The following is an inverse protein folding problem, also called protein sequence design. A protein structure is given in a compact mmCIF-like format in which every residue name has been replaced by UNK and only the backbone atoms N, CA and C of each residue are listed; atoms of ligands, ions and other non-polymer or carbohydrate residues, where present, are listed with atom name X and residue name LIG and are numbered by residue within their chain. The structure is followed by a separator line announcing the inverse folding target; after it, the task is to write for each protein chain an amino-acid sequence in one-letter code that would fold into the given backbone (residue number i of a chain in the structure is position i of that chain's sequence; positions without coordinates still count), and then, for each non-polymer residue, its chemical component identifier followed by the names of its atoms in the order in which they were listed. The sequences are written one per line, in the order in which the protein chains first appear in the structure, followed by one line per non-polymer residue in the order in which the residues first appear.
data_IF_178051783402
#
_entry.id   IF_178051783402
#
_cell.length_a   1.000
_cell.length_b   1.000
_cell.length_c   1.000
_cell.angle_alpha   90.00
_cell.angle_beta   90.00
_cell.angle_gamma   90.00
#
_symmetry.space_group_name_H-M   'P 1'
#
loop_
_entity.id
_entity.type
_entity.pdbx_description
1 polymer ?
#
# COMPACT_ATOMS: atom_id res chain seq x y z
N UNK A 1 3.01 -10.23 36.71
CA UNK A 1 2.83 -10.94 35.20
C UNK A 1 3.14 -12.17 35.55
N UNK A 2 2.66 -12.86 35.30
CA UNK A 2 2.63 -14.59 35.71
C UNK A 2 3.76 -14.84 34.95
N UNK A 3 4.81 -16.30 35.20
CA UNK A 3 5.95 -16.43 34.95
C UNK A 3 5.84 -17.61 33.97
N UNK A 4 4.11 -18.01 34.10
CA UNK A 4 4.20 -20.01 33.63
C UNK A 4 3.27 -20.07 32.12
N UNK A 5 2.61 -18.37 31.73
CA UNK A 5 2.05 -18.39 30.92
C UNK A 5 2.53 -17.72 29.46
N UNK A 6 3.50 -16.92 28.83
CA UNK A 6 3.83 -16.89 27.88
C UNK A 6 4.69 -15.82 27.27
N UNK A 7 6.08 -17.03 27.26
CA UNK A 7 7.15 -16.56 26.69
C UNK A 7 8.17 -15.72 27.51
N UNK A 8 9.66 -15.18 26.93
CA UNK A 8 10.22 -14.46 27.77
C UNK A 8 9.30 -13.00 28.23
N UNK A 9 9.87 -12.58 29.57
CA UNK A 9 9.24 -11.35 30.07
C UNK A 9 9.57 -10.01 28.94
N UNK A 10 10.68 -10.28 28.37
CA UNK A 10 10.88 -8.86 27.58
C UNK A 10 10.17 -8.86 26.38
N UNK A 11 9.85 -10.15 25.89
CA UNK A 11 8.80 -10.05 24.63
C UNK A 11 7.64 -9.48 25.22
N UNK A 12 7.17 -9.82 26.42
CA UNK A 12 6.08 -9.67 26.77
C UNK A 12 5.59 -8.01 27.17
N UNK A 13 6.63 -7.69 27.97
CA UNK A 13 6.62 -5.95 28.15
C UNK A 13 6.79 -5.21 26.35
N UNK A 14 7.81 -5.58 25.45
CA UNK A 14 7.67 -5.31 23.80
C UNK A 14 6.14 -5.22 23.22
N UNK A 15 5.46 -6.42 23.54
CA UNK A 15 4.25 -6.51 23.31
C UNK A 15 2.96 -5.71 24.12
N UNK A 16 3.65 -5.61 25.18
CA UNK A 16 2.37 -4.33 25.77
C UNK A 16 2.71 -3.06 25.34
N UNK A 17 3.80 -2.52 25.55
CA UNK A 17 4.39 -1.44 24.68
C UNK A 17 4.10 -1.02 23.07
N UNK A 18 4.00 -2.17 22.58
CA UNK A 18 3.77 -1.77 21.13
C UNK A 18 2.15 -1.63 21.45
N UNK A 19 1.59 -2.66 21.67
CA UNK A 19 0.30 -2.26 21.66
C UNK A 19 -0.27 -0.72 22.39
N UNK A 20 0.05 -0.37 23.67
CA UNK A 20 0.21 1.10 23.71
C UNK A 20 0.69 1.83 22.40
N UNK A 21 1.51 2.06 21.52
CA UNK A 21 1.92 2.87 20.67
C UNK A 21 0.79 2.79 19.44
N UNK A 22 0.32 1.38 19.02
CA UNK A 22 -0.61 1.03 17.96
C UNK A 22 -1.71 1.68 18.46
N UNK A 23 -2.09 1.78 20.22
CA UNK A 23 -3.95 2.01 20.08
C UNK A 23 -3.58 3.54 20.42
N UNK A 24 -2.60 4.11 19.83
CA UNK A 24 -2.61 5.55 20.35
C UNK A 24 -2.10 5.66 21.57
N UNK A 25 -2.47 5.08 22.72
CA UNK A 25 -2.06 5.37 24.30
C UNK A 25 -0.57 6.45 24.19
N UNK A 26 0.04 5.85 23.45
CA UNK A 26 1.36 6.52 23.32
C UNK A 26 1.45 7.15 21.96
N UNK A 27 1.37 8.70 21.74
CA UNK A 27 1.30 9.35 20.70
C UNK A 27 2.49 9.43 20.09
N UNK A 28 2.88 9.42 18.42
CA UNK A 28 4.03 9.54 17.77
C UNK A 28 4.50 11.10 18.34
N UNK A 29 6.06 10.83 18.68
CA UNK A 29 6.54 11.79 18.83
C UNK A 29 6.78 12.08 20.46
N UNK A 30 6.16 11.69 21.42
CA UNK A 30 5.99 11.32 23.18
C UNK A 30 6.86 10.44 23.24
N UNK A 31 7.55 10.65 24.64
CA UNK A 31 8.55 10.26 25.64
C UNK A 31 7.86 8.78 26.09
N UNK A 32 8.32 7.69 25.86
CA UNK A 32 8.12 6.48 26.95
C UNK A 32 8.69 6.56 27.97
N UNK A 33 7.84 6.28 29.02
CA UNK A 33 8.83 5.99 30.48
C UNK A 33 9.96 5.44 30.40
N UNK A 34 10.83 6.22 31.49
CA UNK A 34 11.85 5.87 31.54
C UNK A 34 12.42 4.20 31.73
N UNK A 35 14.00 4.02 31.60
CA UNK A 35 14.21 2.39 31.83
C UNK A 35 13.43 1.99 33.47
N UNK A 36 13.89 3.25 34.45
CA UNK A 36 13.93 2.88 35.84
C UNK A 36 12.27 3.02 36.38
N UNK A 37 11.79 4.30 35.23
CA UNK A 37 10.09 4.02 35.44
C UNK A 37 9.22 1.89 35.27
N UNK A 38 10.28 1.82 33.93
CA UNK A 38 10.16 0.78 33.68
C UNK A 38 10.30 -0.41 34.17
N UNK A 39 11.58 -0.41 34.58
CA UNK A 39 11.65 -1.56 35.92
C UNK A 39 10.27 -1.47 37.11
N UNK A 40 9.70 -0.39 37.88
CA UNK A 40 9.64 -0.47 38.67
C UNK A 40 7.96 -0.68 38.15
N UNK A 41 7.75 0.14 37.15
CA UNK A 41 6.04 -0.89 36.95
C UNK A 41 5.99 -2.19 36.34
N UNK A 42 6.88 -2.69 35.48
CA UNK A 42 7.12 -4.31 35.74
C UNK A 42 7.53 -5.29 36.26
N UNK A 43 8.30 -5.14 37.47
CA UNK A 43 9.13 -5.61 38.30
C UNK A 43 10.08 -6.22 37.83
N UNK A 44 10.96 -5.85 36.99
CA UNK A 44 11.69 -6.45 35.82
C UNK A 44 13.02 -5.61 36.14
N UNK A 45 14.23 -7.02 35.66
CA UNK A 45 15.44 -6.31 35.81
C UNK A 45 15.43 -5.16 34.72
N UNK A 46 16.68 -4.27 34.89
CA UNK A 46 17.42 -3.04 33.66
C UNK A 46 17.60 -3.75 32.33
N UNK A 47 18.43 -5.72 32.59
CA UNK A 47 18.37 -5.90 31.18
C UNK A 47 17.07 -6.50 30.64
N UNK A 48 16.22 -6.63 31.13
CA UNK A 48 14.72 -7.32 30.76
C UNK A 48 14.25 -5.74 29.81
N UNK A 49 13.98 -5.10 30.57
CA UNK A 49 13.35 -3.53 29.85
C UNK A 49 14.37 -3.22 28.60
N UNK A 50 15.80 -3.06 28.67
CA UNK A 50 16.32 -2.67 28.01
C UNK A 50 16.74 -3.59 26.12
N UNK A 51 16.18 -5.25 26.73
CA UNK A 51 16.22 -6.11 25.46
C UNK A 51 14.42 -5.47 25.12
N UNK A 52 13.62 -5.31 25.59
CA UNK A 52 12.04 -5.27 25.52
C UNK A 52 12.28 -3.94 24.34
N UNK A 53 12.82 -2.49 24.92
CA UNK A 53 13.33 -1.21 24.16
C UNK A 53 13.86 -1.20 22.96
N UNK A 54 14.97 -1.92 23.10
CA UNK A 54 15.81 -2.82 21.61
C UNK A 54 14.63 -3.51 20.69
N UNK A 55 13.82 -4.44 21.05
CA UNK A 55 13.01 -4.95 20.56
C UNK A 55 12.24 -4.10 19.38
N UNK A 56 11.79 -2.96 20.35
CA UNK A 56 10.97 -1.86 19.56
C UNK A 56 11.43 -1.10 19.08
N UNK A 57 13.00 -0.85 19.13
CA UNK A 57 13.61 0.02 18.15
C UNK A 57 14.25 -0.47 17.29
N UNK A 58 14.22 -1.62 16.82
CA UNK A 58 14.35 -2.93 16.00
C UNK A 58 13.04 -3.05 14.73
N UNK A 59 12.03 -2.56 15.71
CA UNK A 59 10.66 -2.67 14.99
C UNK A 59 10.56 -0.99 14.42
N UNK A 60 11.70 -0.27 14.50
CA UNK A 60 11.05 1.15 14.39
C UNK A 60 10.15 2.12 15.03
N UNK A 61 9.92 1.60 16.23
CA UNK A 61 8.56 2.37 16.57
C UNK A 61 8.67 2.71 17.86
N UNK A 62 10.50 2.81 17.95
CA UNK A 62 10.61 3.90 19.08
C UNK A 62 12.48 4.65 18.63
N UNK A 63 12.24 5.69 18.75
CA UNK A 63 13.92 6.16 18.27
C UNK A 63 14.31 6.69 20.30
N UNK A 64 16.10 6.30 20.14
CA UNK A 64 16.50 6.61 21.04
C UNK A 64 17.29 7.86 20.62
N UNK A 65 16.50 8.68 21.96
CA UNK A 65 17.34 10.32 21.93
C UNK A 65 18.30 10.39 23.35
N UNK A 66 19.23 10.93 22.74
CA UNK A 66 20.92 11.47 23.91
C UNK A 66 19.84 13.00 24.91
N UNK A 67 19.82 11.93 25.82
CA UNK A 67 19.19 12.59 27.15
C UNK A 67 17.56 13.29 27.33
N UNK A 68 16.78 12.40 26.54
CA UNK A 68 15.18 12.21 26.63
C UNK A 68 15.24 10.52 26.78
N UNK A 69 15.72 9.86 27.08
CA UNK A 69 15.41 8.84 26.46
C UNK A 69 15.16 8.00 25.69
N UNK A 70 13.58 7.31 25.41
CA UNK A 70 12.80 6.60 24.25
C UNK A 70 11.87 7.77 24.00
N UNK A 71 11.58 7.79 22.75
CA UNK A 71 10.37 8.43 22.16
C UNK A 71 9.77 7.69 20.58
N UNK A 72 8.79 7.25 21.12
CA UNK A 72 8.17 6.84 20.09
C UNK A 72 8.49 7.73 18.59
N UNK A 73 8.64 6.68 17.71
CA UNK A 73 8.87 7.06 16.63
C UNK A 73 7.89 7.96 15.99
N UNK A 74 7.35 8.53 15.35
CA UNK A 74 6.88 9.08 13.75
C UNK A 74 6.87 7.77 12.81
N UNK A 75 5.85 6.53 13.29
CA UNK A 75 5.43 5.62 12.03
C UNK A 75 5.33 6.03 11.09
N UNK A 76 6.63 6.13 9.83
CA UNK A 76 5.33 6.58 8.53
C UNK A 76 4.56 6.24 8.27
N UNK A 77 3.42 6.67 7.96
CA UNK A 77 1.81 6.32 7.90
C UNK A 77 2.12 6.42 6.48
N UNK A 78 1.80 4.96 5.57
CA UNK A 78 1.17 5.07 4.52
C UNK A 78 -0.04 5.16 3.80
N UNK A 79 -0.05 6.53 3.05
CA UNK A 79 -1.71 6.45 3.01
C UNK A 79 -1.69 6.28 1.32
N UNK A 80 -2.62 5.38 1.23
CA UNK A 80 -2.99 4.87 -0.37
C UNK A 80 -4.57 5.11 -0.69
N UNK A 81 -4.52 5.71 -1.66
CA UNK A 81 -6.07 5.78 -2.26
C UNK A 81 -5.91 4.79 -3.14
N UNK A 82 -7.55 3.68 -2.63
CA UNK A 82 -7.57 2.60 -3.51
C UNK A 82 -7.91 2.88 -4.85
N UNK A 83 -8.67 3.41 -5.24
CA UNK A 83 -9.70 4.33 -6.19
C UNK A 83 -8.49 5.05 -7.17
N UNK A 84 -7.55 5.11 -7.17
CA UNK A 84 -6.60 5.54 -8.01
C UNK A 84 -6.16 4.45 -9.08
N UNK A 85 -5.62 4.81 -10.20
CA UNK A 85 -4.90 3.44 -10.49
C UNK A 85 -3.22 3.92 -10.63
N UNK A 86 -2.69 4.65 -9.83
CA UNK A 86 -1.12 4.91 -9.92
C UNK A 86 -0.45 3.84 -9.21
N UNK A 87 0.68 3.39 -9.32
CA UNK A 87 1.68 2.51 -8.36
C UNK A 87 1.48 3.38 -6.76
N UNK A 88 2.30 2.45 -5.99
CA UNK A 88 2.35 3.06 -4.94
C UNK A 88 3.38 4.00 -4.78
N UNK A 89 4.06 4.06 -5.70
CA UNK A 89 5.49 4.94 -5.90
C UNK A 89 4.99 6.46 -6.01
N UNK A 90 3.65 6.32 -7.26
CA UNK A 90 3.33 8.10 -7.67
C UNK A 90 2.39 8.40 -6.32
N UNK A 91 1.90 7.25 -5.58
CA UNK A 91 1.15 7.70 -4.31
C UNK A 91 2.18 8.21 -3.30
N UNK A 92 3.24 7.51 -2.91
CA UNK A 92 4.23 8.30 -1.98
C UNK A 92 4.59 9.35 -2.09
N UNK A 93 4.97 9.44 -3.58
CA UNK A 93 5.39 10.67 -3.99
C UNK A 93 4.77 11.97 -4.08
N UNK A 94 3.37 11.86 -4.40
CA UNK A 94 2.48 12.61 -4.05
C UNK A 94 2.36 13.56 -2.53
N UNK A 95 2.92 12.57 -1.71
CA UNK A 95 2.45 12.86 -0.14
C UNK A 95 4.08 13.23 0.55
N UNK A 96 5.18 13.25 -0.67
CA UNK A 96 6.32 13.51 -0.54
C UNK A 96 7.59 12.33 0.01
N UNK A 97 6.84 11.48 -0.08
CA UNK A 97 7.50 10.20 0.17
C UNK A 97 8.08 9.73 -0.55
N UNK A 98 9.60 8.89 -0.20
CA UNK A 98 9.78 7.96 -1.30
C UNK A 98 10.26 6.62 -0.50
N UNK A 99 10.13 5.57 -1.76
CA UNK A 99 10.07 4.75 -1.28
C UNK A 99 10.96 3.90 -2.00
N UNK A 100 11.86 2.75 -1.35
CA UNK A 100 12.71 1.93 -2.02
C UNK A 100 12.07 0.44 -1.82
N UNK A 101 12.21 -0.16 -3.29
CA UNK A 101 12.00 -1.35 -3.76
C UNK A 101 13.00 -2.74 -3.13
N UNK A 102 12.75 -3.42 -3.02
CA UNK A 102 13.32 -4.82 -2.80
C UNK A 102 13.15 -5.75 -3.46
N UNK A 103 13.55 -6.70 -4.40
CA UNK A 103 13.14 -7.77 -5.24
C UNK A 103 13.47 -8.50 -4.72
N UNK A 104 12.40 -9.78 -3.86
CA UNK A 104 13.16 -10.78 -3.68
C UNK A 104 12.96 -12.10 -4.47
N UNK A 105 12.63 -11.70 -5.72
CA UNK A 105 12.63 -12.73 -6.70
C UNK A 105 11.61 -12.83 -7.61
N UNK A 106 12.13 -13.08 -8.86
CA UNK A 106 11.73 -12.85 -10.46
C UNK A 106 11.98 -14.63 -10.95
N UNK A 107 10.75 -15.20 -10.81
CA UNK A 107 11.04 -16.33 -11.93
C UNK A 107 9.50 -16.88 -12.35
N UNK A 108 9.81 -17.67 -13.44
CA UNK A 108 8.36 -17.94 -14.12
C UNK A 108 7.53 -19.08 -13.48
N UNK A 109 5.98 -18.74 -13.12
CA UNK A 109 5.18 -19.55 -12.32
C UNK A 109 4.19 -19.21 -12.70
N UNK A 110 2.80 -20.07 -13.14
CA UNK A 110 1.45 -19.99 -13.19
C UNK A 110 0.78 -19.36 -11.98
N UNK A 111 0.15 -18.49 -12.56
CA UNK A 111 -0.93 -17.46 -11.45
C UNK A 111 -1.70 -18.65 -11.16
N UNK A 112 -2.40 -18.15 -9.89
CA UNK A 112 -3.51 -18.85 -8.96
C UNK A 112 -4.72 -18.74 -10.15
N UNK A 113 -5.73 -19.87 -10.01
CA UNK A 113 -6.86 -19.78 -11.28
C UNK A 113 -7.69 -18.57 -11.41
N UNK A 114 -7.64 -17.61 -10.24
CA UNK A 114 -8.22 -15.80 -10.24
C UNK A 114 -7.07 -15.20 -11.40
N UNK A 115 -6.05 -15.64 -11.30
CA UNK A 115 -5.07 -14.59 -11.99
C UNK A 115 -4.82 -15.20 -13.40
N UNK A 116 -5.27 -16.58 -13.55
CA UNK A 116 -5.20 -17.27 -15.13
C UNK A 116 -6.40 -16.07 -15.76
N UNK A 117 -7.67 -16.48 -15.01
CA UNK A 117 -8.90 -15.23 -15.72
C UNK A 117 -8.57 -13.76 -15.97
N UNK A 118 -8.08 -13.49 -15.30
CA UNK A 118 -7.69 -12.23 -15.40
C UNK A 118 -6.81 -11.73 -16.36
N UNK A 119 -5.52 -12.35 -16.62
CA UNK A 119 -4.30 -12.24 -17.65
C UNK A 119 -4.94 -13.29 -18.85
N UNK A 120 -5.51 -13.75 -18.43
CA UNK A 120 -6.09 -14.88 -19.66
C UNK A 120 -4.27 -15.25 -20.35
N UNK A 121 -3.75 -16.24 -19.49
CA UNK A 121 -2.72 -16.76 -19.72
C UNK A 121 -2.10 -17.34 -18.30
N UNK A 122 -1.01 -18.51 -18.85
CA UNK A 122 -0.18 -19.38 -17.66
C UNK A 122 0.89 -19.01 -17.40
N UNK A 123 1.82 -18.53 -18.61
CA UNK A 123 2.82 -18.14 -19.15
C UNK A 123 3.44 -16.89 -18.27
N UNK A 124 3.43 -16.89 -17.34
CA UNK A 124 4.01 -15.61 -16.06
C UNK A 124 5.20 -15.28 -15.76
N UNK A 125 5.72 -14.31 -15.43
CA UNK A 125 6.69 -14.09 -14.28
C UNK A 125 6.34 -13.72 -13.11
N UNK A 126 5.99 -14.50 -11.70
CA UNK A 126 6.04 -14.09 -10.83
C UNK A 126 7.19 -13.32 -9.91
N UNK A 127 6.72 -11.99 -9.54
CA UNK A 127 7.56 -10.74 -8.93
C UNK A 127 7.64 -11.07 -7.40
N UNK A 128 8.23 -11.34 -6.32
CA UNK A 128 8.16 -10.85 -5.24
C UNK A 128 8.58 -9.65 -4.51
N UNK A 129 8.37 -8.82 -4.12
CA UNK A 129 9.02 -7.54 -3.72
C UNK A 129 8.80 -7.03 -2.51
N UNK A 130 9.55 -6.22 -1.89
CA UNK A 130 8.83 -5.90 -0.63
C UNK A 130 9.25 -4.01 -0.74
N UNK A 131 8.39 -3.48 0.17
CA UNK A 131 8.59 -2.12 -0.32
C UNK A 131 8.97 -1.63 1.36
N UNK A 132 9.90 -0.37 0.78
CA UNK A 132 10.15 0.12 2.54
C UNK A 132 10.00 1.62 1.99
N UNK A 133 9.33 2.35 3.50
CA UNK A 133 9.48 4.05 3.43
C UNK A 133 10.67 4.03 4.88
N UNK A 134 11.29 4.84 4.89
CA UNK A 134 11.82 5.02 5.63
C UNK A 134 12.86 3.88 6.19
N UNK A 135 13.71 2.81 5.58
CA UNK A 135 14.31 1.63 5.99
C UNK A 135 13.04 0.60 6.87
N UNK A 136 11.79 0.86 7.17
CA UNK A 136 10.26 0.51 7.48
C UNK A 136 10.02 -0.48 6.17
N UNK A 137 9.26 -1.99 6.49
CA UNK A 137 9.09 -2.49 5.03
C UNK A 137 7.37 -1.94 5.40
N UNK A 138 6.91 -1.31 4.84
CA UNK A 138 5.65 -0.55 4.83
C UNK A 138 4.47 -1.84 3.55
N UNK A 139 5.03 -2.56 2.76
CA UNK A 139 4.19 -3.65 1.67
C UNK A 139 4.90 -4.96 1.61
N UNK A 140 4.39 -6.17 1.54
CA UNK A 140 4.77 -6.87 0.50
C UNK A 140 4.07 -7.48 -0.89
N UNK A 141 4.78 -7.25 -1.89
CA UNK A 141 3.81 -7.67 -2.96
C UNK A 141 4.15 -9.16 -4.25
N UNK A 142 2.91 -9.85 -4.43
CA UNK A 142 3.09 -10.96 -5.19
C UNK A 142 2.54 -10.61 -6.47
N UNK A 143 3.03 -10.55 -7.41
CA UNK A 143 2.57 -10.27 -8.65
C UNK A 143 3.03 -11.16 -9.70
N UNK A 144 1.91 -11.12 -10.83
CA UNK A 144 2.33 -12.12 -12.11
C UNK A 144 1.56 -11.08 -13.22
N UNK A 145 2.89 -11.04 -13.87
CA UNK A 145 2.96 -10.30 -15.20
C UNK A 145 2.74 -11.39 -16.03
N UNK A 146 2.21 -11.30 -17.64
CA UNK A 146 2.47 -11.94 -18.76
C UNK A 146 4.09 -11.75 -19.27
N UNK A 147 4.62 -13.00 -19.84
CA UNK A 147 5.75 -12.98 -19.87
C UNK A 147 6.13 -12.46 -21.98
N UNK A 148 4.84 -13.09 -22.21
CA UNK A 148 4.99 -12.66 -23.80
C UNK A 148 5.01 -11.29 -23.37
N UNK A 149 4.43 -10.12 -22.99
CA UNK A 149 4.22 -8.67 -22.94
C UNK A 149 5.82 -7.99 -22.36
N UNK A 150 6.06 -8.90 -21.29
CA UNK A 150 7.51 -8.45 -20.88
C UNK A 150 8.67 -9.68 -20.82
N UNK A 151 8.72 -10.13 -21.79
CA UNK A 151 9.80 -11.42 -22.00
C UNK A 151 10.98 -10.53 -20.86
N UNK A 152 11.89 -9.78 -20.99
CA UNK A 152 13.00 -9.50 -20.36
C UNK A 152 13.02 -9.02 -18.74
N UNK A 153 11.99 -8.93 -18.34
CA UNK A 153 12.07 -8.92 -16.78
C UNK A 153 12.74 -9.43 -15.65
N UNK A 154 13.97 -8.63 -15.05
CA UNK A 154 14.95 -9.01 -13.98
C UNK A 154 14.96 -8.29 -12.75
N UNK A 155 15.59 -9.19 -11.90
CA UNK A 155 15.67 -8.56 -10.90
C UNK A 155 15.62 -7.33 -10.41
N UNK A 156 17.29 -7.37 -11.31
CA UNK A 156 17.90 -6.50 -11.59
C UNK A 156 17.12 -5.07 -12.21
N UNK A 157 16.54 -5.27 -13.14
CA UNK A 157 15.71 -3.74 -13.88
C UNK A 157 14.46 -3.19 -13.19
N UNK A 158 13.90 -4.33 -12.07
CA UNK A 158 12.97 -4.14 -11.16
C UNK A 158 13.54 -3.80 -9.57
N UNK A 159 14.52 -4.26 -9.43
CA UNK A 159 15.17 -3.32 -8.38
C UNK A 159 14.89 -1.40 -7.88
N UNK A 160 14.47 -1.56 -6.92
CA UNK A 160 14.33 0.54 -6.73
C UNK A 160 13.19 1.02 -7.95
N UNK A 161 12.62 0.10 -8.91
CA UNK A 161 11.53 0.32 -9.86
C UNK A 161 10.20 0.58 -9.70
N UNK A 162 8.99 1.29 -10.25
CA UNK A 162 8.22 1.37 -10.42
C UNK A 162 7.38 0.26 -11.60
N UNK A 163 7.10 -0.87 -11.23
CA UNK A 163 6.34 -1.74 -12.22
C UNK A 163 5.78 -0.96 -13.26
N UNK A 164 4.60 -0.50 -12.90
CA UNK A 164 3.65 0.54 -13.74
C UNK A 164 4.26 1.08 -14.54
N UNK A 165 5.65 1.84 -14.55
CA UNK A 165 6.05 2.79 -15.39
C UNK A 165 7.33 2.00 -16.14
N UNK A 166 7.86 0.94 -15.48
CA UNK A 166 8.79 -0.05 -16.82
C UNK A 166 7.35 -0.67 -17.50
N UNK A 167 6.04 -1.23 -17.54
CA UNK A 167 5.10 -1.42 -18.17
C UNK A 167 5.13 -0.19 -19.42
N UNK A 168 4.74 1.04 -19.42
CA UNK A 168 4.68 2.24 -19.92
C UNK A 168 5.86 2.31 -21.10
N UNK A 169 7.13 1.97 -20.55
CA UNK A 169 8.42 2.34 -20.96
C UNK A 169 8.68 1.48 -22.12
N UNK A 170 7.66 0.26 -22.07
CA UNK A 170 7.34 -1.12 -22.69
C UNK A 170 6.41 -1.29 -23.57
N UNK A 171 6.07 0.25 -23.77
CA UNK A 171 4.57 0.80 -24.60
C UNK A 171 3.14 0.02 -24.31
N UNK A 172 3.15 -0.46 -22.99
CA UNK A 172 1.80 -1.27 -22.28
C UNK A 172 1.06 -0.08 -21.37
N UNK A 173 0.57 0.51 -21.50
CA UNK A 173 -0.47 1.64 -20.73
C UNK A 173 -0.93 1.21 -19.66
N UNK A 174 -1.32 0.95 -18.10
CA UNK A 174 -1.81 1.00 -17.42
C UNK A 174 -3.16 1.54 -17.17
N UNK A 175 -4.18 1.43 -17.53
CA UNK A 175 -5.55 2.41 -17.27
C UNK A 175 -6.44 1.58 -16.05
N UNK A 176 -6.26 0.54 -15.29
CA UNK A 176 -6.40 0.29 -13.93
C UNK A 176 -7.52 -0.35 -14.21
N UNK A 177 -8.48 -1.66 -13.09
CA UNK A 177 -8.77 -2.88 -12.90
C UNK A 177 -9.75 -3.11 -11.78
N UNK A 178 -10.37 -3.90 -11.45
CA UNK A 178 -11.33 -4.32 -10.61
C UNK A 178 -10.39 -4.22 -9.27
N UNK A 179 -10.26 -3.95 -7.95
CA UNK A 179 -9.69 -4.42 -6.71
C UNK A 179 -10.48 -4.83 -5.73
N UNK A 180 -10.11 -5.35 -4.89
CA UNK A 180 -10.63 -5.76 -3.67
C UNK A 180 -9.63 -5.49 -2.22
N UNK A 181 -10.24 -5.24 -0.63
CA UNK A 181 -9.07 -4.93 0.23
C UNK A 181 -10.09 -6.09 1.09
N UNK A 182 -9.29 -6.61 1.98
CA UNK A 182 -9.65 -7.92 2.92
C UNK A 182 -8.41 -8.02 4.14
N UNK A 183 -8.98 -7.46 5.15
CA UNK A 183 -8.17 -7.57 6.43
C UNK A 183 -7.80 -9.21 6.73
N UNK A 184 -6.58 -9.50 6.59
CA UNK A 184 -6.03 -11.21 6.99
C UNK A 184 -4.79 -10.81 8.05
N UNK A 185 -4.83 -12.02 8.45
CA UNK A 185 -3.68 -12.33 9.26
C UNK A 185 -2.24 -12.88 8.66
N UNK A 186 -1.26 -11.85 9.48
CA UNK A 186 -0.09 -12.53 9.28
C UNK A 186 0.01 -13.78 9.60
N UNK A 187 0.62 -14.37 8.46
CA UNK A 187 1.23 -16.18 8.63
C UNK A 187 2.92 -15.81 9.09
N UNK A 188 3.74 -16.80 9.65
CA UNK A 188 5.23 -17.03 9.98
C UNK A 188 5.79 -15.59 8.61
N UNK A 189 5.62 -16.23 7.36
CA UNK A 189 6.55 -15.64 6.42
C UNK A 189 6.24 -14.51 5.63
N UNK A 190 4.72 -13.48 6.07
CA UNK A 190 4.40 -12.36 5.68
C UNK A 190 5.11 -11.17 7.26
N UNK A 191 5.28 -12.14 8.15
CA UNK A 191 5.85 -11.59 9.55
C UNK A 191 7.54 -10.93 9.56
N UNK A 192 8.09 -12.26 8.91
CA UNK A 192 8.87 -12.09 8.37
C UNK A 192 9.60 -10.94 7.45
N UNK A 193 8.80 -11.18 6.77
CA UNK A 193 8.94 -9.90 5.31
C UNK A 193 8.68 -8.82 5.58
N UNK A 194 7.33 -9.07 6.16
CA UNK A 194 7.28 -7.29 6.69
C UNK A 194 7.78 -6.55 8.45
N UNK A 195 8.62 -7.79 8.78
CA UNK A 195 9.10 -7.36 10.12
C UNK A 195 7.85 -6.73 11.25
N UNK A 196 7.04 -7.76 11.24
CA UNK A 196 5.90 -7.23 12.37
C UNK A 196 5.80 -8.94 12.96
N UNK A 197 4.58 -9.10 14.17
CA UNK A 197 4.05 -10.06 14.91
C UNK A 197 3.77 -10.97 14.04
N UNK A 198 3.70 -11.92 13.97
CA UNK A 198 2.79 -13.54 13.54
C UNK A 198 1.50 -12.85 14.14
N UNK A 199 0.53 -13.45 12.87
CA UNK A 199 -1.03 -13.16 13.71
C UNK A 199 -1.31 -11.53 13.62
N UNK A 200 -0.42 -10.62 12.96
CA UNK A 200 -0.92 -9.29 13.14
C UNK A 200 -1.83 -8.92 12.02
N UNK A 201 -2.55 -7.72 12.22
CA UNK A 201 -3.52 -7.83 11.46
C UNK A 201 -3.04 -6.85 9.84
N UNK A 202 -3.30 -7.19 8.60
CA UNK A 202 -2.84 -6.76 7.51
C UNK A 202 -3.99 -6.37 6.29
N UNK A 203 -3.64 -5.64 5.87
CA UNK A 203 -4.77 -5.45 5.03
C UNK A 203 -4.31 -5.40 3.48
N UNK A 204 -4.67 -6.06 2.99
CA UNK A 204 -4.60 -7.08 2.02
C UNK A 204 -5.30 -6.72 0.55
N UNK A 205 -4.40 -5.70 -0.58
CA UNK A 205 -5.12 -5.44 -1.80
C UNK A 205 -4.90 -6.43 -2.96
N UNK A 206 -5.72 -6.88 -3.52
CA UNK A 206 -5.62 -7.83 -4.53
C UNK A 206 -6.44 -7.38 -5.84
N UNK A 207 -5.84 -7.27 -7.34
CA UNK A 207 -6.28 -7.14 -8.30
C UNK A 207 -6.08 -7.61 -9.42
N UNK A 208 -6.29 -6.32 -10.27
CA UNK A 208 -5.82 -6.84 -11.75
C UNK A 208 -5.40 -5.54 -12.39
N UNK A 209 -4.43 -5.45 -12.60
CA UNK A 209 -4.21 -3.71 -13.89
C UNK A 209 -4.64 -4.67 -15.04
N UNK A 210 -5.33 -3.41 -16.00
CA UNK A 210 -5.33 -3.79 -17.21
C UNK A 210 -5.11 -2.51 -17.80
N UNK A 211 -4.88 -2.23 -19.97
CA UNK A 211 -4.79 -1.55 -20.32
C UNK A 211 -5.95 -0.70 -20.89
N UNK A 212 -6.50 -0.02 -21.85
CA UNK A 212 -7.40 0.70 -22.25
C UNK A 212 -8.18 -0.32 -22.99
N UNK A 213 -7.74 -1.16 -23.59
CA UNK A 213 -8.04 -2.16 -24.45
C UNK A 213 -8.71 -3.81 -24.03
N UNK A 214 -8.60 -3.53 -22.45
CA UNK A 214 -8.97 -4.32 -21.36
C UNK A 214 -7.99 -5.82 -20.98
N UNK A 215 -6.77 -5.70 -22.01
CA UNK A 215 -5.94 -6.72 -21.76
C UNK A 215 -5.46 -6.96 -19.99
N UNK A 216 -5.01 -7.82 -19.58
CA UNK A 216 -4.61 -7.92 -18.43
C UNK A 216 -3.17 -7.85 -17.76
N UNK A 217 -2.46 -6.96 -17.82
CA UNK A 217 -0.86 -6.11 -17.41
C UNK A 217 -0.27 -7.10 -16.02
N UNK A 218 -0.92 -7.27 -15.24
CA UNK A 218 -0.79 -7.75 -13.88
C UNK A 218 -2.11 -8.13 -13.46
N UNK A 219 -1.56 -8.95 -12.26
CA UNK A 219 -3.01 -9.65 -11.44
C UNK A 219 -2.09 -9.61 -9.99
N UNK A 220 -2.22 -9.05 -8.99
CA UNK A 220 -1.32 -9.17 -7.60
C UNK A 220 -2.22 -8.93 -6.50
N UNK A 221 -1.12 -9.46 -5.30
CA UNK A 221 -1.71 -9.67 -4.09
C UNK A 221 -0.73 -8.39 -3.53
N UNK A 222 -1.09 -7.47 -2.52
CA UNK A 222 -0.28 -6.40 -1.86
C UNK A 222 -0.66 -6.36 -0.31
N UNK A 223 0.45 -7.45 0.15
CA UNK A 223 0.16 -7.07 1.70
C UNK A 223 0.72 -5.60 2.47
N UNK A 224 -0.21 -5.11 3.51
CA UNK A 224 0.41 -3.74 3.60
C UNK A 224 0.64 -4.01 4.92
N UNK A 225 1.63 -3.30 6.16
CA UNK A 225 1.77 -3.70 7.12
C UNK A 225 0.49 -2.23 8.08
N UNK A 226 0.58 -2.91 9.30
CA UNK A 226 -0.53 -2.41 9.98
C UNK A 226 -0.55 -1.02 10.04
N UNK A 227 0.25 -0.08 9.35
CA UNK A 227 0.35 1.67 9.44
C UNK A 227 0.19 1.77 8.32
N UNK A 228 -0.23 1.15 7.07
CA UNK A 228 -1.15 2.02 6.11
C UNK A 228 -2.73 2.57 6.13
N UNK A 229 -2.75 3.84 6.18
CA UNK A 229 -4.12 3.54 5.88
C UNK A 229 -4.76 4.36 4.40
N UNK A 230 -5.96 2.94 4.31
CA UNK A 230 -6.58 3.10 2.65
C UNK A 230 -7.75 4.85 2.54
N UNK A 231 -7.39 5.62 2.04
CA UNK A 231 -8.33 6.60 1.76
C UNK A 231 -9.25 6.34 0.78
N UNK A 232 -10.39 6.05 0.88
CA UNK A 232 -11.27 6.50 -0.10
C UNK A 232 -12.47 7.27 -0.11
N UNK A 233 -12.63 7.73 -1.18
CA UNK A 233 -13.10 9.24 -1.86
C UNK A 233 -15.05 8.40 -1.30
N UNK A 234 -15.73 8.95 -1.16
CA UNK A 234 -17.11 7.87 -0.97
C UNK A 234 -18.01 9.51 -1.50
N UNK A 235 -18.26 9.13 -3.00
CA UNK A 235 -19.23 10.20 -3.51
C UNK A 235 -20.42 9.73 -3.08
N UNK A 236 -21.81 10.43 -2.67
CA UNK A 236 -22.89 10.48 -2.73
C UNK A 236 -23.08 10.94 -4.43
N UNK A 237 -23.37 9.60 -4.98
CA UNK A 237 -24.37 9.73 -6.10
C UNK A 237 -25.40 10.23 -5.88
N UNK A 238 -26.24 11.68 -6.54
CA UNK A 238 -27.75 11.92 -5.86
C UNK A 238 -27.61 11.25 -7.17
N UNK A 239 -28.72 11.06 -6.99
CA UNK A 239 -29.76 10.20 -8.49
C UNK A 239 -29.54 11.72 -9.57
N UNK A 240 -29.25 11.06 -10.76
CA UNK A 240 -29.46 11.76 -11.50
C UNK A 240 -30.40 12.28 -11.85
N UNK A 241 -30.76 13.71 -11.29
CA UNK A 241 -31.94 14.87 -11.09
C UNK A 241 -32.80 14.62 -12.31
N UNK A 242 -33.91 14.29 -12.15
CA UNK A 242 -34.68 13.93 -13.67
C UNK A 242 -34.16 15.58 -14.43
N UNK A 243 -33.26 14.89 -15.59
CA UNK A 243 -32.63 16.32 -16.55
C UNK A 243 -33.83 17.32 -16.76
N UNK A 244 -34.19 18.38 -16.17
CA UNK A 244 -34.91 19.47 -16.06
C UNK A 244 -35.01 19.59 -18.00
N UNK A 245 -36.39 19.49 -18.15
CA UNK A 245 -37.40 20.08 -18.79
C UNK A 245 -36.18 21.30 -19.56
N UNK A 246 -36.60 22.21 -18.66
CA UNK A 246 -35.81 23.00 -19.11
C UNK A 246 -34.22 23.03 -19.53
N UNK A 247 -33.64 22.08 -18.89
CA UNK A 247 -32.21 22.07 -19.33
C UNK A 247 -31.96 20.96 -20.61
N UNK A 248 -32.62 19.91 -20.76
CA UNK A 248 -33.34 19.67 -22.32
C UNK A 248 -33.11 20.72 -23.16
N UNK A 249 -34.21 21.92 -23.14
CA UNK A 249 -34.52 22.88 -23.94
C UNK A 249 -33.42 23.84 -23.67
N UNK A 250 -32.59 24.11 -23.16
CA UNK A 250 -31.37 24.79 -23.21
C UNK A 250 -30.30 23.97 -23.75
N UNK A 251 -29.84 23.10 -23.85
CA UNK A 251 -29.54 22.44 -24.60
C UNK A 251 -30.11 22.14 -26.57
N UNK A 252 -31.09 21.92 -26.76
CA UNK A 252 -31.70 21.90 -27.93
C UNK A 252 -31.13 23.35 -28.79
N UNK A 253 -31.46 24.47 -27.43
CA UNK A 253 -31.16 25.89 -28.35
C UNK A 253 -30.07 26.25 -28.55
N UNK A 254 -28.81 25.78 -27.81
CA UNK A 254 -27.49 25.76 -27.62
C UNK A 254 -27.33 25.15 -29.57
N UNK A 255 -27.21 23.77 -29.66
CA UNK A 255 -27.75 22.96 -30.42
C UNK A 255 -27.57 23.94 -31.89
N UNK A 256 -29.29 24.03 -31.74
CA UNK A 256 -29.47 24.93 -33.03
C UNK A 256 -29.05 25.94 -33.38
N UNK A 257 -28.30 27.00 -32.32
CA UNK A 257 -27.03 27.89 -32.35
C UNK A 257 -26.07 27.78 -33.04
N UNK A 258 -25.58 26.36 -32.68
CA UNK A 258 -23.91 26.26 -33.29
C UNK A 258 -24.38 25.87 -35.06
N UNK A 259 -25.41 24.87 -35.13
CA UNK A 259 -25.48 24.52 -36.22
C UNK A 259 -26.08 25.84 -37.61
N UNK A 260 -26.58 26.60 -36.47
CA UNK A 260 -26.90 28.13 -37.43
C UNK A 260 -25.67 28.80 -37.61
N UNK A 261 -24.49 29.21 -36.77
CA UNK A 261 -23.63 29.63 -37.18
C UNK A 261 -22.51 28.37 -38.24
N UNK A 262 -22.57 27.38 -38.02
CA UNK A 262 -21.70 26.35 -39.04
C UNK A 262 -22.69 26.58 -40.60
N UNK A 263 -23.71 26.54 -40.47
CA UNK A 263 -24.06 26.93 -41.70
C UNK A 263 -24.34 28.69 -42.44
N UNK A 264 -23.63 29.61 -41.37
CA UNK A 264 -23.22 30.94 -42.09
C UNK A 264 -22.17 30.94 -41.88
N UNK A 265 -21.05 30.07 -41.57
CA UNK A 265 -19.53 30.04 -41.87
C UNK A 265 -19.16 28.93 -43.33
N UNK A 266 -20.44 28.05 -43.84
CA UNK A 266 -19.92 27.67 -45.41
C UNK A 266 -20.71 28.51 -46.09
N UNK A 267 -21.90 29.43 -46.05
CA UNK A 267 -22.12 30.19 -46.79
C UNK A 267 -21.15 31.41 -46.87
N UNK A 268 -20.38 31.39 -46.25
CA UNK A 268 -18.92 32.76 -45.94
C UNK A 268 -18.01 32.18 -47.04
N UNK A 269 -17.77 31.50 -46.74
CA UNK A 269 -16.81 30.13 -47.96
C UNK A 269 -16.88 30.12 -49.10
N UNK A 270 -17.77 30.79 -49.82
CA UNK A 270 -17.64 30.60 -51.41
C UNK A 270 -17.92 31.71 -51.87
#
# INVERSE_FOLDING_TARGET
MNREAGGPLHAQIRDILHRQIVDLALSPGSSLPTEEELQRQFGVSRSVVRQALSGLADLGLIRRQRGRGSVVAATPVLRRHVQRAGGLDEQAAAHGQRLRTHVLSVEPSEPPQAGIEALNTTNTWKIERVRYLDDLPVAFMRTWVPRDFFPHFTAELLENASLLSLMRDHGYHPAGGPRQVQAVSADPDLARKLNINTREPLLLLQGVTRDALGHGLEWFNVWHSPNTVFDVDAQVTSQPGRVSQEHIRRLRNLTQQLESELADLERGAH
#
